data_IF_794800240629
#
_entry.id   IF_794800240629
#
_cell.length_a   1.000
_cell.length_b   1.000
_cell.length_c   1.000
_cell.angle_alpha   90.00
_cell.angle_beta   90.00
_cell.angle_gamma   90.00
#
_symmetry.space_group_name_H-M   'P 1'
#
loop_
_entity.id
_entity.type
_entity.pdbx_description
1 polymer ?
#
# COMPACT_ATOMS: atom_id res chain seq x y z
N UNK A 1 -11.44 -12.11 -17.81
CA UNK A 1 -10.22 -12.29 -17.33
C UNK A 1 -9.67 -11.33 -16.64
N UNK A 2 -9.70 -9.98 -16.50
CA UNK A 2 -9.19 -9.00 -15.97
C UNK A 2 -8.86 -9.20 -13.97
N UNK A 3 -10.08 -10.05 -13.32
CA UNK A 3 -10.32 -10.50 -12.29
C UNK A 3 -9.06 -10.96 -12.32
N UNK A 4 -8.45 -12.47 -12.86
CA UNK A 4 -7.64 -13.51 -12.75
C UNK A 4 -6.32 -13.01 -12.52
N UNK A 5 -5.70 -11.88 -13.44
CA UNK A 5 -4.44 -10.50 -13.72
C UNK A 5 -4.41 -10.23 -12.09
N UNK A 6 -5.81 -9.38 -11.65
CA UNK A 6 -5.52 -8.79 -9.99
C UNK A 6 -5.45 -9.50 -9.48
N UNK A 7 -5.97 -11.15 -9.21
CA UNK A 7 -5.52 -11.91 -8.34
C UNK A 7 -4.44 -12.61 -8.08
N UNK A 8 -3.80 -12.68 -9.12
CA UNK A 8 -2.31 -12.99 -9.04
C UNK A 8 -1.26 -12.13 -8.89
N UNK A 9 -1.76 -10.72 -9.36
CA UNK A 9 -0.85 -9.50 -8.99
C UNK A 9 -0.76 -9.23 -7.91
N UNK A 10 -1.99 -9.31 -7.28
CA UNK A 10 -2.42 -9.13 -5.41
C UNK A 10 -1.69 -10.13 -4.98
N UNK A 11 -1.53 -11.34 -5.13
CA UNK A 11 -1.01 -12.70 -4.57
C UNK A 11 0.77 -12.16 -4.52
N UNK A 12 1.41 -11.62 -5.66
CA UNK A 12 2.69 -11.71 -5.76
C UNK A 12 3.18 -10.67 -5.02
N UNK A 13 2.29 -9.66 -5.13
CA UNK A 13 2.67 -8.47 -4.32
C UNK A 13 2.62 -8.08 -2.82
N UNK A 14 1.27 -8.71 -2.38
CA UNK A 14 0.85 -8.98 -1.09
C UNK A 14 2.48 -10.31 -0.41
N UNK A 15 2.57 -11.01 -1.30
CA UNK A 15 3.37 -12.05 -0.79
C UNK A 15 4.93 -11.29 -0.56
N UNK A 16 5.21 -10.74 -1.53
CA UNK A 16 6.65 -9.98 -1.48
C UNK A 16 6.25 -8.75 -0.72
N UNK A 17 5.06 -8.10 -0.30
CA UNK A 17 5.54 -6.95 0.56
C UNK A 17 5.38 -7.31 2.14
N UNK A 18 4.96 -8.84 2.42
CA UNK A 18 4.99 -9.56 3.34
C UNK A 18 6.18 -9.92 4.12
N UNK A 19 7.48 -10.59 2.97
CA UNK A 19 8.91 -10.94 2.55
C UNK A 19 9.68 -9.73 2.88
N UNK A 20 9.74 -8.61 2.21
CA UNK A 20 10.49 -7.43 2.65
C UNK A 20 9.83 -6.61 3.99
N UNK A 21 8.60 -6.66 4.29
CA UNK A 21 8.12 -5.92 5.47
C UNK A 21 7.90 -3.97 5.28
N UNK A 22 8.35 -3.95 3.78
CA UNK A 22 8.29 -1.93 3.52
C UNK A 22 7.22 -1.58 3.21
N UNK A 23 5.81 -2.73 3.09
CA UNK A 23 4.45 -2.26 3.15
C UNK A 23 4.39 -1.82 1.38
N UNK A 24 3.28 -2.61 0.82
CA UNK A 24 3.67 -3.35 -0.94
C UNK A 24 3.54 -2.63 -1.52
N UNK A 25 3.53 -0.64 -1.28
CA UNK A 25 3.73 0.40 -2.34
C UNK A 25 4.22 0.48 -2.86
N UNK A 26 6.02 0.04 -2.94
CA UNK A 26 7.19 -0.11 -3.48
C UNK A 26 6.70 -0.66 -4.94
N UNK A 27 6.39 -2.15 -4.25
CA UNK A 27 5.80 -2.88 -5.82
C UNK A 27 4.76 -2.95 -6.11
N UNK A 28 3.92 -2.42 -5.86
CA UNK A 28 2.13 -2.75 -6.29
C UNK A 28 2.03 -1.48 -6.96
N UNK A 29 2.57 -0.19 -6.71
CA UNK A 29 2.21 0.83 -7.65
C UNK A 29 2.75 0.91 -8.84
N UNK A 30 3.75 0.44 -9.16
CA UNK A 30 4.77 0.13 -11.00
C UNK A 30 4.03 -0.84 -11.58
N UNK A 31 3.32 -2.17 -10.81
CA UNK A 31 2.75 -3.09 -11.23
C UNK A 31 1.33 -2.91 -11.55
N UNK A 32 0.16 -2.19 -10.84
CA UNK A 32 -0.52 -1.62 -11.42
C UNK A 32 -0.88 -0.20 -12.52
N UNK A 33 0.34 0.15 -12.58
CA UNK A 33 0.92 1.45 -13.34
C UNK A 33 0.59 0.66 -15.10
N UNK A 34 1.43 -0.65 -14.46
CA UNK A 34 2.02 -1.22 -16.10
C UNK A 34 0.53 -2.01 -16.20
N UNK A 35 -0.07 -2.55 -15.77
CA UNK A 35 -1.58 -3.04 -15.92
C UNK A 35 -2.54 -1.94 -16.23
N UNK A 36 -2.29 -1.26 -15.76
CA UNK A 36 -3.60 0.03 -16.24
C UNK A 36 -3.32 0.62 -17.46
N UNK A 37 -1.65 0.90 -18.00
CA UNK A 37 -1.29 1.23 -19.50
C UNK A 37 -1.67 -0.26 -19.56
N UNK A 38 -1.74 -1.07 -20.28
CA UNK A 38 -2.26 -2.03 -20.86
C UNK A 38 -3.63 -2.58 -21.29
N UNK A 39 -4.22 -1.84 -19.93
CA UNK A 39 -5.81 -1.72 -19.96
C UNK A 39 -6.21 -0.53 -20.88
N UNK A 40 -5.63 0.25 -21.68
CA UNK A 40 -6.01 1.08 -21.99
C UNK A 40 -6.19 2.45 -21.08
N UNK A 41 -6.09 2.67 -20.10
CA UNK A 41 -7.10 3.55 -19.59
C UNK A 41 -6.06 5.05 -20.08
N UNK A 42 -7.45 6.15 -19.44
CA UNK A 42 -6.39 7.80 -19.49
C UNK A 42 -4.92 8.29 -19.01
N UNK A 43 -4.11 8.18 -19.56
CA UNK A 43 -2.98 8.58 -18.68
C UNK A 43 -2.91 9.26 -17.71
N UNK A 44 -3.67 10.73 -18.17
CA UNK A 44 -3.78 11.48 -16.69
C UNK A 44 -4.73 10.82 -15.43
N UNK A 45 -5.00 9.65 -15.49
CA UNK A 45 -5.79 8.67 -14.37
C UNK A 45 -5.07 7.69 -14.10
N UNK A 46 -4.29 7.15 -15.09
CA UNK A 46 -3.55 6.23 -14.49
C UNK A 46 -2.72 6.34 -13.36
N UNK A 47 -1.83 7.40 -12.89
CA UNK A 47 -1.45 7.41 -11.73
C UNK A 47 -1.75 7.46 -10.48
N UNK A 48 -2.98 8.01 -10.86
CA UNK A 48 -4.02 8.37 -9.44
C UNK A 48 -4.63 7.54 -9.27
N UNK A 49 -5.04 6.20 -10.56
CA UNK A 49 -5.70 4.73 -9.95
C UNK A 49 -4.59 4.01 -9.39
N UNK A 50 -3.56 4.40 -10.23
CA UNK A 50 -2.30 3.17 -9.23
C UNK A 50 -2.13 3.03 -7.77
N UNK A 51 -1.76 4.72 -7.66
CA UNK A 51 -1.46 5.14 -6.22
C UNK A 51 -2.34 4.75 -5.54
N UNK A 52 -3.63 5.54 -5.61
CA UNK A 52 -4.94 5.36 -5.01
C UNK A 52 -5.22 3.87 -4.58
N UNK A 53 -5.37 2.75 -5.48
CA UNK A 53 -5.61 1.51 -5.32
C UNK A 53 -4.36 0.26 -4.63
N UNK A 54 -3.11 1.19 -5.01
CA UNK A 54 -2.20 0.67 -3.50
C UNK A 54 -2.18 1.01 -2.66
N UNK A 55 -3.02 2.37 -2.18
CA UNK A 55 -2.98 2.76 -1.06
C UNK A 55 -4.49 1.96 -0.15
N UNK A 56 -5.33 2.00 -1.11
CA UNK A 56 -6.24 0.90 -0.08
C UNK A 56 -5.79 -0.61 -0.11
N UNK A 57 -5.03 -1.30 -0.69
CA UNK A 57 -4.16 -2.78 -0.44
C UNK A 57 -3.01 -2.29 0.87
N UNK A 58 -2.67 -1.28 0.44
CA UNK A 58 -1.62 -1.37 2.14
C UNK A 58 -2.54 -1.42 3.26
N UNK A 59 -3.69 -0.53 3.48
CA UNK A 59 -4.49 -0.34 4.55
C UNK A 59 -4.86 -1.55 4.99
N UNK A 60 -5.58 -2.69 4.44
CA UNK A 60 -6.03 -4.03 4.55
C UNK A 60 -4.67 -4.97 4.39
N UNK A 61 -3.71 -4.75 3.99
CA UNK A 61 -2.14 -5.52 4.45
C UNK A 61 -1.58 -5.14 5.87
N UNK A 62 -1.65 -3.39 6.07
CA UNK A 62 -1.22 -3.05 7.49
C UNK A 62 -1.84 -3.56 8.43
N UNK A 63 -3.31 -3.56 8.57
CA UNK A 63 -3.81 -3.68 9.40
C UNK A 63 -3.57 -5.60 9.91
N UNK A 64 -3.76 -6.57 8.76
CA UNK A 64 -3.21 -7.93 8.92
C UNK A 64 -1.86 -8.14 9.40
N UNK A 65 -1.12 -7.28 9.08
CA UNK A 65 0.04 -7.48 9.45
C UNK A 65 0.15 -6.90 11.26
N UNK A 66 -0.38 -5.74 11.26
CA UNK A 66 -0.22 -5.40 12.99
C UNK A 66 -0.78 -6.59 13.36
N UNK A 67 -1.78 -6.51 13.28
CA UNK A 67 -2.88 -7.64 14.22
C UNK A 67 -2.10 -9.20 14.01
N UNK A 68 -1.24 -9.43 13.32
CA UNK A 68 -0.33 -10.37 13.59
C UNK A 68 0.59 -10.46 14.20
N UNK A 69 1.75 -9.53 14.39
CA UNK A 69 2.10 -8.75 15.26
C UNK A 69 2.04 -9.02 17.08
N UNK A 70 1.24 -7.89 16.70
CA UNK A 70 -0.07 -7.70 18.10
C UNK A 70 0.11 -9.08 19.06
N UNK A 71 -0.91 -10.20 18.09
CA UNK A 71 -0.95 -11.50 18.87
C UNK A 71 0.39 -12.16 19.43
N UNK A 72 1.93 -11.55 18.88
CA UNK A 72 2.66 -12.17 19.25
C UNK A 72 3.28 -11.27 20.22
N UNK A 73 2.91 -10.49 20.98
CA UNK A 73 3.59 -9.02 21.95
C UNK A 73 4.66 -8.47 20.71
N UNK A 74 4.73 -8.32 19.85
CA UNK A 74 5.69 -8.12 19.26
C UNK A 74 5.66 -6.36 18.78
N UNK A 75 4.72 -5.81 18.97
CA UNK A 75 3.96 -4.22 19.08
C UNK A 75 4.42 -3.37 20.30
N UNK A 76 5.04 -2.72 20.37
CA UNK A 76 5.44 -1.47 21.11
C UNK A 76 4.59 -0.25 21.25
N UNK A 77 3.48 -0.71 22.01
CA UNK A 77 2.87 0.79 22.10
C UNK A 77 2.97 1.90 22.33
N UNK A 78 4.10 1.87 22.79
CA UNK A 78 4.28 3.43 23.69
C UNK A 78 5.02 4.03 22.62
N UNK A 79 6.12 3.32 21.63
CA UNK A 79 6.98 4.05 20.20
C UNK A 79 5.65 3.98 19.44
N UNK A 80 4.34 3.18 18.78
CA UNK A 80 3.78 3.65 18.14
C UNK A 80 2.82 4.88 18.58
N UNK A 81 2.51 5.19 20.05
CA UNK A 81 1.55 6.29 20.16
C UNK A 81 2.88 7.51 19.92
N UNK A 82 3.73 7.69 20.46
CA UNK A 82 4.62 8.45 19.83
C UNK A 82 5.00 8.79 18.51
N UNK A 83 4.76 7.90 17.50
CA UNK A 83 5.25 8.22 16.32
C UNK A 83 3.85 8.60 15.69
N UNK A 84 3.09 7.82 15.34
CA UNK A 84 1.49 7.34 14.89
C UNK A 84 1.09 9.33 15.00
N UNK A 85 0.93 9.96 15.45
CA UNK A 85 0.56 11.45 15.55
C UNK A 85 1.99 11.98 14.62
N UNK A 86 2.99 12.26 14.61
CA UNK A 86 3.76 12.73 13.88
C UNK A 86 3.53 11.78 12.66
N UNK A 87 3.89 10.75 11.75
CA UNK A 87 3.27 10.24 10.66
C UNK A 87 1.95 10.92 10.00
N UNK A 88 0.78 11.22 10.98
CA UNK A 88 -0.47 11.32 10.83
C UNK A 88 -0.26 13.04 10.00
N UNK A 89 0.59 13.74 10.82
CA UNK A 89 0.38 15.17 10.54
C UNK A 89 1.35 15.24 9.16
N UNK A 90 2.69 14.83 9.33
CA UNK A 90 3.68 14.64 8.19
C UNK A 90 3.04 14.48 7.02
N UNK A 91 2.08 13.32 7.33
CA UNK A 91 1.64 12.64 5.66
C UNK A 91 0.31 13.65 5.52
N UNK A 92 -0.38 14.32 6.12
CA UNK A 92 -1.39 15.11 5.95
C UNK A 92 -0.48 16.60 5.57
N UNK A 93 0.50 17.15 5.75
CA UNK A 93 0.81 18.22 5.15
C UNK A 93 1.94 17.62 4.00
N UNK A 94 2.56 16.96 3.85
CA UNK A 94 3.58 16.36 2.41
C UNK A 94 2.28 15.99 1.39
N UNK A 95 1.02 15.65 1.56
CA UNK A 95 0.01 15.37 0.35
C UNK A 95 -0.36 17.19 0.11
N UNK A 96 -0.30 18.01 1.07
CA UNK A 96 -1.13 19.44 0.68
C UNK A 96 0.29 19.80 0.15
N UNK A 97 1.36 19.57 0.26
CA UNK A 97 2.70 20.31 -0.04
C UNK A 97 2.87 20.28 -1.55
N UNK A 98 2.70 18.64 -2.06
CA UNK A 98 2.99 17.53 -3.29
C UNK A 98 2.21 17.73 -4.26
N UNK A 99 0.76 17.86 -3.86
CA UNK A 99 -0.56 18.32 -4.67
C UNK A 99 -0.42 19.51 -5.50
#
# INVERSE_FOLDING_TARGET
MEILIFLIIGALAGFAAGLFGVGGGTIIVPLLFVVFTQMDYSPDSIMHLALGTSLATIIVTSISSLMAHNKKGAVMWPVFKNLAPGLALGCFLGAGIAG
#
